data_IF_507176498060
#
_entry.id   IF_507176498060
#
_cell.length_a   1.000
_cell.length_b   1.000
_cell.length_c   1.000
_cell.angle_alpha   90.00
_cell.angle_beta   90.00
_cell.angle_gamma   90.00
#
_symmetry.space_group_name_H-M   'P 1'
#
loop_
_entity.id
_entity.type
_entity.pdbx_description
1 polymer ?
#
# COMPACT_ATOMS: atom_id res chain seq x y z
N UNK A 1 -50.95 49.57 4.85
CA UNK A 1 -49.82 48.97 4.02
C UNK A 1 -48.82 48.11 5.03
N UNK A 2 -49.19 47.21 5.29
CA UNK A 2 -47.54 46.41 6.14
C UNK A 2 -46.62 45.77 5.14
N UNK A 3 -45.96 46.78 5.53
CA UNK A 3 -44.48 46.23 4.65
C UNK A 3 -43.84 44.80 5.34
N UNK A 4 -44.18 43.56 5.25
CA UNK A 4 -43.48 42.51 5.15
C UNK A 4 -42.32 42.61 4.42
N UNK A 5 -41.06 42.54 5.25
CA UNK A 5 -39.81 42.66 4.88
C UNK A 5 -39.20 41.44 4.63
N UNK A 6 -39.62 40.50 4.07
CA UNK A 6 -38.76 39.63 4.27
C UNK A 6 -37.47 39.12 4.52
N UNK A 7 -36.84 39.75 5.28
CA UNK A 7 -35.47 39.52 5.54
C UNK A 7 -34.45 39.51 7.10
N UNK A 8 -35.31 37.58 7.37
CA UNK A 8 -34.82 37.63 9.03
C UNK A 8 -33.82 36.83 9.09
N UNK A 9 -33.67 35.99 8.29
CA UNK A 9 -32.39 34.99 7.97
C UNK A 9 -31.09 34.52 7.67
N UNK A 10 -30.44 35.74 7.23
CA UNK A 10 -29.53 36.06 6.22
C UNK A 10 -28.41 34.92 6.68
N UNK A 11 -28.19 34.82 7.98
CA UNK A 11 -27.24 34.18 8.70
C UNK A 11 -27.31 32.36 9.07
N UNK A 12 -28.75 31.98 9.06
CA UNK A 12 -29.50 31.21 9.38
C UNK A 12 -29.23 29.99 8.35
N UNK A 13 -29.24 30.50 6.98
CA UNK A 13 -29.62 29.59 6.01
C UNK A 13 -27.69 29.20 5.41
N UNK A 14 -26.57 30.00 5.81
CA UNK A 14 -25.60 29.38 5.56
C UNK A 14 -24.94 28.09 6.73
N UNK A 15 -25.44 28.76 7.64
CA UNK A 15 -25.38 27.76 8.99
C UNK A 15 -26.06 26.20 8.73
N UNK A 16 -27.51 26.62 8.42
CA UNK A 16 -27.75 25.34 7.98
C UNK A 16 -27.24 24.43 6.46
N UNK A 17 -26.75 24.68 5.87
CA UNK A 17 -25.90 24.50 4.88
C UNK A 17 -24.56 23.50 5.10
N UNK A 18 -24.04 24.71 5.58
CA UNK A 18 -22.35 24.13 6.66
C UNK A 18 -23.24 22.94 7.42
N UNK A 19 -23.80 22.40 8.55
CA UNK A 19 -24.55 21.36 9.53
C UNK A 19 -24.87 20.41 8.40
N UNK A 20 -25.97 20.44 7.21
CA UNK A 20 -26.27 19.58 6.66
C UNK A 20 -24.69 19.26 5.84
N UNK A 21 -24.05 19.55 5.42
CA UNK A 21 -23.06 19.00 4.65
C UNK A 21 -21.53 18.68 5.14
N UNK A 22 -21.73 19.59 6.51
CA UNK A 22 -20.94 18.91 8.14
C UNK A 22 -21.36 17.41 8.36
N UNK A 23 -22.24 16.90 8.75
CA UNK A 23 -23.27 16.10 9.28
C UNK A 23 -22.46 14.60 8.07
N UNK A 24 -22.62 15.12 7.19
CA UNK A 24 -22.77 14.37 5.75
C UNK A 24 -21.68 13.79 5.71
N UNK A 25 -20.67 14.85 5.36
CA UNK A 25 -18.72 14.84 5.07
C UNK A 25 -18.74 13.94 6.37
N UNK A 26 -19.09 14.58 7.34
CA UNK A 26 -18.86 13.31 8.81
C UNK A 26 -19.18 11.68 8.87
N UNK A 27 -21.00 12.12 8.14
CA UNK A 27 -20.71 10.28 8.40
C UNK A 27 -20.27 9.47 7.23
N UNK A 28 -19.68 10.08 6.19
CA UNK A 28 -19.62 9.42 4.96
C UNK A 28 -17.94 9.13 5.53
N UNK A 29 -17.50 9.95 5.25
CA UNK A 29 -16.21 9.37 6.18
C UNK A 29 -15.97 8.87 7.30
N UNK A 30 -16.67 9.10 8.13
CA UNK A 30 -16.49 8.33 9.50
C UNK A 30 -16.93 6.51 9.33
N UNK A 31 -18.41 6.53 9.07
CA UNK A 31 -18.32 5.16 8.29
C UNK A 31 -18.63 4.02 7.57
N UNK A 32 -17.88 5.22 6.28
CA UNK A 32 -17.25 4.58 5.04
C UNK A 32 -16.42 3.93 4.76
N UNK A 33 -14.74 4.17 5.86
CA UNK A 33 -14.09 3.46 5.54
C UNK A 33 -14.24 2.17 6.80
N UNK A 34 -14.81 2.04 7.83
CA UNK A 34 -15.20 1.26 8.71
C UNK A 34 -16.51 0.21 7.85
N UNK A 35 -16.52 0.42 7.10
CA UNK A 35 -17.65 -0.69 6.27
C UNK A 35 -17.03 -1.06 4.44
N UNK A 36 -16.31 -0.20 4.23
CA UNK A 36 -15.52 -0.46 2.90
C UNK A 36 -14.55 -1.24 3.01
N UNK A 37 -13.73 -0.37 3.65
CA UNK A 37 -12.04 -0.91 4.14
C UNK A 37 -11.59 -1.13 5.22
N UNK A 38 -11.94 -2.25 6.58
CA UNK A 38 -12.18 -2.19 8.03
C UNK A 38 -10.62 -2.46 7.88
N UNK A 39 -9.62 -3.01 7.18
CA UNK A 39 -8.14 -3.31 7.39
C UNK A 39 -7.53 -1.61 7.18
N UNK A 40 -8.64 -0.98 6.77
CA UNK A 40 -7.39 0.62 6.70
C UNK A 40 -6.96 1.04 8.56
N UNK A 41 -6.16 1.39 8.61
CA UNK A 41 -5.66 1.64 10.22
C UNK A 41 -6.33 3.37 10.19
N UNK A 42 -6.76 4.18 9.08
CA UNK A 42 -7.12 5.48 8.86
C UNK A 42 -8.93 5.07 9.58
N UNK A 43 -9.22 4.33 9.86
CA UNK A 43 -10.84 4.61 9.91
C UNK A 43 -11.62 5.93 10.22
N UNK A 44 -11.98 6.18 11.60
CA UNK A 44 -12.59 7.39 11.73
C UNK A 44 -12.10 8.69 11.25
N UNK A 45 -10.97 8.25 10.62
CA UNK A 45 -9.93 10.06 10.80
C UNK A 45 -10.85 10.96 9.91
N UNK A 46 -10.93 9.99 8.79
CA UNK A 46 -11.37 10.64 7.75
C UNK A 46 -12.44 11.52 7.75
N UNK A 47 -13.12 11.02 8.65
CA UNK A 47 -14.73 11.78 8.89
C UNK A 47 -14.45 12.94 9.41
N UNK A 48 -13.15 12.72 10.54
CA UNK A 48 -13.29 13.79 11.98
C UNK A 48 -12.52 15.21 11.15
N UNK A 49 -11.40 14.53 10.96
CA UNK A 49 -9.83 15.75 10.77
C UNK A 49 -10.30 15.66 8.80
N UNK A 50 -10.86 15.78 8.09
CA UNK A 50 -10.99 16.06 6.89
C UNK A 50 -12.54 16.53 6.02
N UNK A 51 -13.17 15.25 5.92
CA UNK A 51 -14.67 15.27 5.33
C UNK A 51 -15.65 16.05 5.77
N UNK A 52 -16.24 15.84 7.30
CA UNK A 52 -16.85 16.42 8.62
C UNK A 52 -16.18 18.18 8.29
N UNK A 53 -15.10 18.80 8.68
CA UNK A 53 -14.89 19.92 8.41
C UNK A 53 -14.96 20.78 6.90
N UNK A 54 -14.19 19.63 5.99
CA UNK A 54 -14.59 20.38 4.64
C UNK A 54 -15.77 20.41 4.36
N UNK A 55 -17.10 19.66 4.49
CA UNK A 55 -18.25 19.63 4.43
C UNK A 55 -18.41 20.85 4.75
N UNK A 56 -18.60 20.82 6.01
CA UNK A 56 -18.71 22.61 7.18
C UNK A 56 -18.40 24.00 6.33
N UNK A 57 -17.06 23.76 5.43
CA UNK A 57 -16.53 24.87 5.16
C UNK A 57 -17.52 25.09 3.64
N UNK A 58 -17.62 24.11 2.58
CA UNK A 58 -18.49 24.27 1.51
C UNK A 58 -19.91 24.50 2.02
N UNK A 59 -20.21 23.87 2.62
CA UNK A 59 -21.61 24.41 3.01
C UNK A 59 -22.01 25.87 3.62
N UNK A 60 -21.02 26.50 3.99
CA UNK A 60 -21.10 27.56 4.72
C UNK A 60 -20.92 28.59 3.25
N UNK A 61 -19.81 28.31 2.73
CA UNK A 61 -19.65 29.05 1.35
C UNK A 61 -20.80 28.98 0.33
N UNK A 62 -21.11 27.88 0.20
CA UNK A 62 -22.35 27.77 -0.49
C UNK A 62 -23.72 28.74 -0.36
N UNK A 63 -23.80 28.16 0.86
CA UNK A 63 -24.85 28.98 1.76
C UNK A 63 -25.07 30.65 1.54
N UNK A 64 -23.70 31.21 1.36
CA UNK A 64 -23.54 32.47 1.15
C UNK A 64 -23.69 32.96 -0.06
N UNK A 65 -23.46 32.22 -1.19
CA UNK A 65 -23.59 32.17 -2.11
C UNK A 65 -25.03 32.34 -2.91
N UNK A 66 -26.01 31.44 -2.20
CA UNK A 66 -27.49 31.09 -2.55
C UNK A 66 -28.36 32.25 -1.74
N UNK A 67 -27.81 33.38 -0.80
CA UNK A 67 -28.03 34.13 0.27
C UNK A 67 -28.29 35.68 -1.27
N UNK A 68 -26.89 35.33 -1.60
CA UNK A 68 -26.48 36.32 -2.35
C UNK A 68 -27.44 36.50 -3.55
N UNK A 69 -27.43 35.69 -4.62
CA UNK A 69 -28.10 35.65 -5.78
C UNK A 69 -29.34 35.59 -5.49
N UNK A 70 -30.55 35.45 -4.26
CA UNK A 70 -31.93 34.92 -4.03
C UNK A 70 -32.08 34.03 -4.95
N UNK A 71 -31.57 32.98 -5.16
CA UNK A 71 -32.49 32.08 -6.98
C UNK A 71 -33.78 31.27 -5.75
N UNK A 72 -35.05 30.90 -6.68
CA UNK A 72 -35.86 30.32 -6.88
C UNK A 72 -35.80 29.52 -5.44
N UNK A 73 -36.74 29.01 -4.51
CA UNK A 73 -37.14 28.22 -3.43
C UNK A 73 -36.71 26.98 -3.56
N UNK A 74 -37.00 26.55 -4.91
CA UNK A 74 -36.87 25.01 -5.26
C UNK A 74 -35.32 24.88 -5.37
N UNK A 75 -34.29 25.60 -5.84
CA UNK A 75 -32.86 25.90 -5.75
C UNK A 75 -32.23 25.99 -4.76
N UNK A 76 -32.85 26.41 -3.41
CA UNK A 76 -32.59 26.94 -2.69
C UNK A 76 -32.63 25.32 -1.62
N UNK A 77 -33.58 24.40 -1.84
CA UNK A 77 -33.53 23.21 -1.43
C UNK A 77 -33.15 22.07 -2.08
N UNK A 78 -32.64 22.39 -3.75
CA UNK A 78 -31.85 21.01 -4.31
C UNK A 78 -30.39 21.22 -4.11
N UNK A 79 -30.09 22.63 -4.39
CA UNK A 79 -28.63 22.19 -3.77
C UNK A 79 -27.91 22.10 -2.42
N UNK A 80 -28.24 22.07 -1.24
CA UNK A 80 -27.56 21.52 -0.28
C UNK A 80 -27.87 19.94 -0.33
N UNK A 81 -28.82 19.14 -1.08
CA UNK A 81 -28.98 17.79 -0.91
C UNK A 81 -28.10 17.37 -1.80
N UNK A 82 -28.02 17.94 -3.24
CA UNK A 82 -27.32 17.47 -4.34
C UNK A 82 -25.50 17.19 -3.56
N UNK A 83 -25.22 18.76 -3.27
CA UNK A 83 -24.01 18.80 -2.59
C UNK A 83 -24.02 17.66 -1.72
N UNK A 84 -24.71 17.68 -0.77
CA UNK A 84 -24.30 15.98 -0.20
C UNK A 84 -24.04 14.88 -0.70
N UNK A 85 -25.01 14.60 -1.58
CA UNK A 85 -24.92 13.56 -2.49
C UNK A 85 -23.82 13.31 -2.80
N UNK A 86 -23.04 14.41 -3.81
CA UNK A 86 -22.12 14.34 -4.44
C UNK A 86 -20.74 14.27 -3.46
N UNK A 87 -20.66 15.11 -2.19
CA UNK A 87 -19.90 14.97 -1.00
C UNK A 87 -20.12 13.73 -0.62
N UNK A 88 -20.62 13.25 -0.50
CA UNK A 88 -20.87 11.53 0.21
C UNK A 88 -20.47 10.18 -0.69
N UNK A 89 -20.90 10.92 -2.25
CA UNK A 89 -20.18 9.66 -2.77
C UNK A 89 -19.09 10.01 -3.39
N UNK A 90 -18.61 10.51 -3.56
CA UNK A 90 -17.18 11.42 -3.73
C UNK A 90 -16.12 10.49 -2.41
N UNK A 91 -16.44 11.28 -1.36
CA UNK A 91 -16.11 10.68 0.12
C UNK A 91 -16.03 9.03 0.25
N UNK A 92 -17.32 8.28 0.03
CA UNK A 92 -17.19 6.57 -0.14
C UNK A 92 -16.11 6.06 -1.00
N UNK A 93 -16.25 6.95 -2.28
CA UNK A 93 -15.56 6.20 -3.29
C UNK A 93 -14.16 6.43 -3.36
N UNK A 94 -13.63 7.53 -2.34
CA UNK A 94 -12.49 7.34 -1.98
C UNK A 94 -12.09 6.81 -0.53
N UNK A 95 -13.07 5.95 -0.04
CA UNK A 95 -12.66 5.33 1.22
C UNK A 95 -13.05 3.94 0.63
N UNK A 96 -13.08 3.94 -0.95
CA UNK A 96 -13.00 1.53 -1.49
C UNK A 96 -11.71 1.88 -0.95
N UNK A 97 -10.86 0.11 -0.71
CA UNK A 97 -10.23 -0.10 -0.78
C UNK A 97 -9.53 -0.35 -1.81
N UNK A 98 -8.27 0.08 -1.88
CA UNK A 98 -6.80 -0.61 -2.84
C UNK A 98 -6.92 -1.92 -2.65
N UNK A 99 -6.29 -2.30 -4.05
CA UNK A 99 -6.19 -3.72 -4.68
C UNK A 99 -4.70 -4.35 -3.79
N UNK A 100 -5.02 -5.38 -2.50
CA UNK A 100 -3.97 -5.95 -2.21
C UNK A 100 -2.51 -6.10 -2.85
N UNK A 101 -1.53 -5.74 -2.85
CA UNK A 101 -0.19 -6.14 -3.20
C UNK A 101 0.00 -8.04 -2.92
N UNK A 102 0.11 -8.11 -3.84
CA UNK A 102 0.52 -9.96 -3.77
C UNK A 102 1.52 -10.35 -3.81
N UNK A 103 2.52 -9.69 -4.69
CA UNK A 103 3.90 -10.50 -4.96
C UNK A 103 4.43 -9.42 -6.30
N UNK A 104 5.52 -10.22 -6.72
CA UNK A 104 5.67 -9.98 -8.02
C UNK A 104 5.91 -11.53 -8.53
N UNK A 105 6.02 -11.92 -10.26
CA UNK A 105 6.97 -12.66 -10.63
C UNK A 105 7.91 -11.81 -11.68
N UNK A 106 8.98 -12.76 -11.58
CA UNK A 106 10.58 -12.48 -12.33
C UNK A 106 10.33 -13.45 -13.50
N UNK A 107 11.01 -13.35 -14.59
CA UNK A 107 11.31 -14.25 -16.19
C UNK A 107 12.92 -14.14 -15.74
N UNK A 108 13.72 -14.99 -15.39
CA UNK A 108 15.07 -14.81 -14.98
C UNK A 108 15.37 -15.78 -15.13
N UNK A 109 16.80 -16.05 -15.44
CA UNK A 109 17.78 -17.14 -15.92
C UNK A 109 19.04 -16.93 -15.06
N UNK A 110 19.59 -17.97 -14.49
CA UNK A 110 20.79 -17.85 -13.49
C UNK A 110 21.90 -17.89 -14.00
N UNK A 111 22.38 -16.12 -13.47
CA UNK A 111 23.31 -16.29 -14.33
C UNK A 111 24.97 -16.57 -12.90
N UNK A 112 24.91 -16.68 -12.34
CA UNK A 112 25.69 -17.40 -11.10
C UNK A 112 25.03 -17.54 -9.76
N UNK A 113 26.17 -18.58 -8.92
CA UNK A 113 25.33 -19.28 -7.89
C UNK A 113 26.67 -18.99 -7.12
N UNK A 114 26.47 -18.96 -5.68
CA UNK A 114 27.40 -18.44 -4.28
C UNK A 114 26.82 -18.87 -3.24
N UNK A 115 27.73 -19.25 -2.31
CA UNK A 115 27.54 -19.69 -0.56
C UNK A 115 27.31 -18.42 0.06
N UNK A 116 26.20 -18.11 0.90
CA UNK A 116 26.00 -17.38 1.59
C UNK A 116 26.97 -16.36 2.51
N UNK A 117 27.54 -17.63 2.66
CA UNK A 117 28.95 -17.04 3.48
C UNK A 117 29.80 -16.24 2.69
N UNK A 118 29.98 -15.92 0.98
CA UNK A 118 30.95 -15.34 0.96
C UNK A 118 30.34 -13.55 0.63
N UNK A 119 28.75 -13.18 1.18
CA UNK A 119 28.12 -12.09 1.16
C UNK A 119 28.42 -11.31 2.92
N UNK A 120 28.53 -12.51 3.73
CA UNK A 120 28.85 -11.87 5.48
C UNK A 120 29.30 -10.79 5.05
N UNK A 121 30.46 -10.57 5.22
CA UNK A 121 31.60 -9.37 5.33
C UNK A 121 31.11 -8.23 4.87
N UNK A 122 30.61 -7.98 3.68
CA UNK A 122 29.89 -6.91 3.40
C UNK A 122 28.37 -6.73 4.08
N UNK A 123 27.58 -7.22 4.57
CA UNK A 123 26.19 -6.98 5.32
C UNK A 123 26.68 -6.99 6.58
N UNK A 124 28.00 -7.24 6.78
CA UNK A 124 28.81 -7.16 8.41
C UNK A 124 28.80 -5.46 7.90
N UNK A 125 29.16 -5.12 7.39
CA UNK A 125 29.81 -3.75 7.05
C UNK A 125 29.31 -2.70 6.56
N UNK A 126 27.76 -3.29 6.26
CA UNK A 126 26.69 -2.28 5.90
C UNK A 126 25.93 -2.28 7.07
N UNK A 127 25.57 -3.13 8.27
CA UNK A 127 25.36 -3.04 9.31
C UNK A 127 25.90 -2.27 10.62
N UNK A 128 27.02 -2.15 10.77
CA UNK A 128 28.19 -1.55 11.28
C UNK A 128 28.13 0.53 10.61
N UNK A 129 27.95 0.38 9.53
CA UNK A 129 27.80 1.67 9.05
C UNK A 129 26.46 2.06 9.96
N UNK A 130 25.22 1.67 9.48
CA UNK A 130 24.01 2.19 10.78
C UNK A 130 24.49 2.85 12.18
N UNK A 131 25.31 2.09 12.27
CA UNK A 131 25.78 2.72 13.79
C UNK A 131 26.23 3.85 14.25
N UNK A 132 26.01 4.51 13.35
CA UNK A 132 26.60 6.19 12.75
C UNK A 132 24.69 6.97 12.99
N UNK A 133 23.65 5.81 12.95
CA UNK A 133 22.39 6.99 12.95
C UNK A 133 21.66 6.49 13.83
N UNK A 134 21.23 7.44 14.88
CA UNK A 134 20.82 7.73 16.23
C UNK A 134 19.38 7.02 16.27
N UNK A 135 18.77 6.74 15.50
CA UNK A 135 17.35 6.20 14.80
C UNK A 135 17.32 4.68 14.94
N UNK A 136 18.32 4.16 14.54
CA UNK A 136 18.58 2.56 14.37
C UNK A 136 20.21 2.04 15.95
N UNK A 137 19.01 1.53 16.85
CA UNK A 137 19.22 0.52 17.58
C UNK A 137 19.65 -0.70 16.97
N UNK A 138 20.99 -1.27 17.36
CA UNK A 138 21.57 -2.39 16.69
C UNK A 138 21.33 -3.73 17.88
N UNK A 139 20.82 -4.73 18.09
CA UNK A 139 20.76 -5.93 18.97
C UNK A 139 21.85 -5.98 19.76
N UNK A 140 22.07 -6.44 20.67
CA UNK A 140 23.34 -6.90 21.42
C UNK A 140 24.08 -8.10 20.76
N UNK A 141 25.22 -8.22 20.68
CA UNK A 141 25.96 -10.00 20.14
C UNK A 141 25.50 -10.28 18.73
N UNK A 142 24.74 -9.50 18.29
CA UNK A 142 24.16 -10.00 16.49
C UNK A 142 25.40 -10.53 16.14
N UNK A 143 26.70 -10.06 15.64
CA UNK A 143 27.81 -10.75 15.21
C UNK A 143 27.95 -12.21 15.34
N UNK A 144 27.78 -12.66 16.71
CA UNK A 144 27.77 -14.61 17.25
C UNK A 144 26.28 -14.88 16.64
N UNK A 145 25.30 -14.20 16.22
CA UNK A 145 24.07 -15.09 15.87
C UNK A 145 24.06 -15.39 14.24
N UNK A 146 25.26 -14.81 13.57
CA UNK A 146 25.39 -14.54 12.11
C UNK A 146 25.91 -16.49 12.19
N UNK A 147 26.77 -16.69 12.63
CA UNK A 147 26.82 -18.41 12.41
C UNK A 147 25.93 -18.96 12.71
N UNK A 148 24.91 -19.21 13.51
CA UNK A 148 24.24 -19.53 14.09
C UNK A 148 22.83 -19.59 12.60
N UNK A 149 22.66 -18.27 11.79
CA UNK A 149 21.88 -17.90 10.77
C UNK A 149 22.82 -18.96 9.34
N UNK A 150 23.86 -19.26 9.16
CA UNK A 150 24.63 -19.87 7.91
C UNK A 150 24.03 -21.64 8.39
N UNK A 151 23.72 -21.85 9.10
CA UNK A 151 23.80 -22.86 10.04
C UNK A 151 22.29 -23.39 9.71
N UNK A 152 21.42 -22.61 10.00
CA UNK A 152 19.91 -22.94 10.08
C UNK A 152 19.25 -22.28 9.11
N UNK A 153 19.93 -21.03 8.28
CA UNK A 153 19.02 -20.70 6.47
C UNK A 153 19.71 -21.45 5.63
N UNK A 154 20.04 -22.36 5.47
CA UNK A 154 20.70 -23.42 4.34
C UNK A 154 20.00 -22.97 3.26
N UNK A 155 20.76 -22.68 2.02
CA UNK A 155 20.50 -21.98 0.77
C UNK A 155 21.77 -21.60 0.12
N UNK A 156 21.15 -20.87 -0.85
CA UNK A 156 22.31 -20.16 -1.76
C UNK A 156 22.01 -19.02 -2.38
N UNK A 157 22.88 -18.46 -2.49
CA UNK A 157 23.00 -16.96 -3.27
C UNK A 157 22.71 -17.04 -4.71
N UNK A 158 21.39 -16.94 -5.58
CA UNK A 158 21.72 -16.56 -6.86
C UNK A 158 21.50 -15.21 -7.66
N UNK A 159 22.69 -15.34 -8.55
CA UNK A 159 22.13 -13.82 -8.94
C UNK A 159 22.19 -14.50 -10.30
N UNK A 160 20.58 -13.86 -10.76
CA UNK A 160 19.95 -13.99 -11.93
C UNK A 160 19.83 -12.41 -12.85
N UNK A 161 20.18 -13.00 -14.08
CA UNK A 161 19.38 -11.88 -15.30
C UNK A 161 17.99 -11.65 -15.25
N UNK A 162 17.61 -10.63 -14.81
CA UNK A 162 16.33 -10.87 -14.87
C UNK A 162 16.02 -9.74 -15.96
N UNK A 163 14.97 -10.68 -16.56
CA UNK A 163 14.33 -10.16 -18.09
C UNK A 163 13.01 -9.30 -17.97
N UNK A 164 12.29 -10.01 -16.86
CA UNK A 164 11.11 -8.64 -16.98
C UNK A 164 10.45 -9.09 -15.66
N UNK A 165 9.75 -8.41 -15.10
CA UNK A 165 9.26 -8.50 -13.58
C UNK A 165 7.99 -7.91 -14.29
N UNK A 166 6.48 -8.31 -13.15
CA UNK A 166 5.48 -7.62 -12.97
C UNK A 166 4.76 -7.84 -11.56
N UNK A 167 3.76 -7.08 -11.30
CA UNK A 167 3.43 -7.14 -9.88
C UNK A 167 1.82 -7.97 -10.16
N UNK A 168 2.20 -8.36 -9.31
CA UNK A 168 0.37 -9.08 -8.75
C UNK A 168 -0.24 -8.37 -8.17
N UNK A 169 -1.64 -8.06 -8.07
CA UNK A 169 -2.44 -8.00 -7.02
C UNK A 169 -3.95 -8.71 -7.17
N UNK A 170 -4.24 -8.37 -5.91
CA UNK A 170 -5.89 -9.11 -5.69
C UNK A 170 -6.55 -8.03 -5.22
N UNK A 171 -7.74 -8.09 -6.23
CA UNK A 171 -8.51 -6.73 -6.08
C UNK A 171 -9.22 -6.74 -4.86
N UNK A 172 -10.21 -5.88 -4.62
CA UNK A 172 -10.38 -5.45 -3.14
C UNK A 172 -11.82 -4.75 -3.51
N UNK A 173 -12.12 -4.09 -4.54
CA UNK A 173 -13.09 -3.48 -4.69
C UNK A 173 -14.31 -4.36 -4.46
N UNK A 174 -15.61 -3.45 -4.44
CA UNK A 174 -16.68 -4.42 -4.31
C UNK A 174 -17.24 -5.12 -5.35
N UNK A 175 -17.11 -4.99 -6.39
CA UNK A 175 -17.66 -5.03 -8.01
C UNK A 175 -16.62 -6.32 -8.68
N UNK A 176 -15.22 -6.45 -7.77
CA UNK A 176 -14.44 -7.03 -8.35
C UNK A 176 -13.41 -8.15 -7.12
N UNK A 177 -13.98 -7.91 -6.15
CA UNK A 177 -13.33 -8.60 -4.91
C UNK A 177 -13.19 -10.21 -5.13
N UNK A 178 -11.18 -10.56 -4.96
CA UNK A 178 -10.95 -11.64 -4.60
C UNK A 178 -10.55 -12.28 -6.09
N UNK A 179 -10.62 -11.12 -7.33
CA UNK A 179 -9.90 -11.26 -8.61
C UNK A 179 -8.72 -10.96 -8.37
N UNK A 180 -7.36 -11.93 -9.16
CA UNK A 180 -6.28 -11.63 -9.51
C UNK A 180 -5.98 -11.32 -10.32
N UNK A 181 -4.82 -10.07 -10.80
CA UNK A 181 -4.36 -8.87 -11.80
C UNK A 181 -3.17 -9.13 -12.09
N UNK A 182 -2.64 -8.78 -13.10
CA UNK A 182 -1.02 -8.85 -13.33
C UNK A 182 -1.02 -7.68 -14.01
N UNK A 183 0.22 -6.79 -13.86
CA UNK A 183 0.98 -5.60 -14.46
C UNK A 183 1.10 -5.72 -15.92
N UNK A 184 1.30 -4.91 -16.69
CA UNK A 184 2.47 -5.19 -17.81
C UNK A 184 3.70 -6.16 -17.48
N UNK A 185 4.30 -6.34 -18.06
CA UNK A 185 5.70 -6.97 -17.93
C UNK A 185 6.55 -5.40 -18.19
N UNK A 186 7.50 -5.57 -17.45
CA UNK A 186 8.57 -4.18 -17.06
C UNK A 186 10.03 -5.33 -16.97
N UNK A 187 10.29 -5.05 -18.33
CA UNK A 187 12.09 -4.59 -18.76
C UNK A 187 13.17 -4.81 -17.98
N UNK A 188 14.03 -5.60 -17.33
CA UNK A 188 14.90 -5.17 -16.47
C UNK A 188 15.86 -5.26 -17.26
N UNK A 189 17.51 -4.63 -16.90
CA UNK A 189 18.70 -4.77 -17.29
C UNK A 189 19.78 -5.33 -16.70
N UNK A 190 19.36 -5.13 -15.15
CA UNK A 190 20.49 -5.11 -14.22
C UNK A 190 20.03 -6.51 -13.66
N UNK A 191 21.37 -7.29 -13.31
CA UNK A 191 21.60 -8.78 -12.29
C UNK A 191 21.13 -8.45 -10.65
N UNK A 192 20.04 -9.44 -10.43
CA UNK A 192 20.14 -8.91 -9.33
C UNK A 192 20.21 -10.59 -8.03
N UNK A 193 20.56 -10.13 -7.05
CA UNK A 193 20.96 -11.21 -6.23
C UNK A 193 19.90 -11.66 -5.34
N UNK A 194 19.23 -13.12 -5.08
CA UNK A 194 18.25 -13.53 -4.30
C UNK A 194 18.57 -14.34 -3.51
N UNK A 195 18.45 -14.67 -2.38
CA UNK A 195 17.99 -15.74 -1.65
C UNK A 195 17.31 -17.11 -1.66
N UNK A 196 17.71 -18.71 -2.39
CA UNK A 196 17.21 -19.43 -2.36
C UNK A 196 17.12 -20.43 -1.38
N UNK A 197 16.26 -21.25 -0.61
CA UNK A 197 15.76 -21.84 0.23
C UNK A 197 15.56 -23.48 0.29
N UNK A 198 16.26 -24.43 0.48
CA UNK A 198 15.48 -25.83 0.95
C UNK A 198 15.92 -26.43 -0.38
N UNK A 199 16.12 -25.50 -1.57
CA UNK A 199 16.27 -26.54 -2.95
C UNK A 199 17.19 -26.20 -3.40
N UNK A 200 18.49 -27.28 -3.57
CA UNK A 200 19.80 -27.36 -3.47
C UNK A 200 21.03 -26.53 -2.28
N UNK A 201 20.87 -27.34 -1.57
CA UNK A 201 21.88 -27.06 -0.58
C UNK A 201 23.39 -26.70 -0.73
N UNK A 202 23.59 -27.09 -2.62
CA UNK A 202 25.03 -26.97 -2.97
C UNK A 202 25.04 -26.11 -4.39
N UNK A 203 25.32 -24.99 -4.80
CA UNK A 203 25.38 -24.55 -5.99
C UNK A 203 25.36 -25.46 -7.64
N UNK A 204 26.11 -26.89 -7.07
CA UNK A 204 25.74 -27.74 -8.15
C UNK A 204 24.73 -28.30 -8.48
N UNK A 205 23.46 -27.41 -7.83
CA UNK A 205 22.15 -28.04 -8.48
C UNK A 205 21.54 -27.21 -9.03
N UNK A 206 22.45 -26.04 -9.45
CA UNK A 206 21.90 -24.41 -10.55
C UNK A 206 22.61 -24.62 -11.42
N UNK A 207 21.91 -24.72 -12.50
CA UNK A 207 22.70 -24.28 -13.96
C UNK A 207 22.59 -23.33 -14.55
N UNK A 208 23.64 -22.90 -14.56
CA UNK A 208 24.05 -21.57 -15.31
C UNK A 208 23.18 -21.23 -16.65
N UNK A 209 22.32 -20.48 -16.78
CA UNK A 209 21.60 -20.17 -18.26
C UNK A 209 20.06 -21.01 -18.23
N UNK A 210 20.05 -21.34 -16.76
CA UNK A 210 18.24 -22.24 -16.66
C UNK A 210 18.05 -20.49 -16.65
N UNK A 211 16.62 -20.80 -16.94
CA UNK A 211 15.83 -19.72 -17.58
C UNK A 211 14.47 -20.11 -16.61
N UNK A 212 13.64 -19.79 -15.88
CA UNK A 212 12.73 -19.97 -14.71
C UNK A 212 11.83 -18.92 -14.51
N UNK A 213 10.27 -18.76 -13.87
CA UNK A 213 9.44 -17.44 -13.14
C UNK A 213 10.14 -18.40 -11.97
N UNK A 214 10.21 -17.28 -11.41
CA UNK A 214 10.10 -17.09 -9.90
C UNK A 214 9.38 -16.27 -9.06
N UNK A 215 9.12 -16.31 -8.08
CA UNK A 215 8.30 -15.53 -7.10
C UNK A 215 9.12 -14.93 -5.51
N UNK A 216 9.89 -14.10 -5.72
CA UNK A 216 10.19 -13.41 -5.04
C UNK A 216 9.36 -13.23 -3.40
N UNK A 217 9.90 -13.12 -2.40
CA UNK A 217 9.12 -13.01 -1.07
C UNK A 217 10.31 -11.88 -0.34
N UNK A 218 9.61 -10.47 0.34
CA UNK A 218 10.19 -10.23 1.16
C UNK A 218 9.80 -10.91 2.56
N UNK A 219 10.82 -11.16 3.38
CA UNK A 219 11.15 -11.56 4.37
C UNK A 219 10.98 -10.34 6.29
N UNK A 220 10.00 -10.37 6.70
CA UNK A 220 10.65 -9.00 7.87
C UNK A 220 11.14 -9.88 8.90
N UNK A 221 11.82 -8.97 9.36
CA UNK A 221 12.30 -8.81 11.08
C UNK A 221 11.81 -8.34 11.74
N UNK A 222 11.77 -8.22 12.85
CA UNK A 222 10.97 -6.87 13.92
C UNK A 222 12.67 -6.67 14.92
N UNK A 223 13.62 -7.57 14.63
CA UNK A 223 14.93 -7.23 15.21
C UNK A 223 15.88 -6.10 14.38
N UNK A 224 16.47 -5.68 14.65
CA UNK A 224 17.96 -4.42 13.98
C UNK A 224 19.10 -5.24 14.11
N UNK A 225 20.14 -5.77 13.59
CA UNK A 225 19.95 -6.06 12.14
C UNK A 225 18.49 -6.92 12.40
N UNK A 226 19.06 -8.04 10.94
CA UNK A 226 17.66 -8.71 11.01
C UNK A 226 18.14 -10.64 11.49
N UNK A 227 17.45 -11.10 11.77
CA UNK A 227 17.82 -12.84 12.56
C UNK A 227 17.62 -13.56 11.78
N UNK A 228 17.28 -13.27 10.37
CA UNK A 228 16.84 -13.85 8.81
C UNK A 228 18.00 -13.96 8.23
N UNK A 229 18.44 -14.84 7.54
CA UNK A 229 20.07 -14.65 6.71
C UNK A 229 19.71 -14.31 5.45
N UNK A 230 18.50 -14.40 4.84
CA UNK A 230 18.38 -13.83 3.80
C UNK A 230 18.20 -12.22 3.73
N UNK A 231 17.22 -11.70 4.70
CA UNK A 231 17.36 -10.06 5.25
C UNK A 231 18.27 -9.47 5.57
N UNK A 232 19.09 -10.36 6.89
CA UNK A 232 20.42 -10.06 7.22
C UNK A 232 21.45 -9.59 6.11
N UNK A 233 21.36 -10.11 4.92
CA UNK A 233 22.14 -10.12 4.12
C UNK A 233 21.81 -8.84 3.07
N UNK A 234 20.11 -8.40 2.92
CA UNK A 234 19.56 -7.76 2.09
C UNK A 234 18.80 -8.14 0.94
N UNK A 235 19.23 -9.51 1.00
CA UNK A 235 18.23 -10.26 -0.27
C UNK A 235 16.75 -10.92 -0.06
N UNK A 236 15.88 -10.51 -1.40
CA UNK A 236 14.90 -11.09 -1.13
C UNK A 236 14.94 -13.17 -0.96
N UNK A 237 13.97 -13.99 -0.45
CA UNK A 237 13.97 -15.01 -0.68
C UNK A 237 12.89 -15.36 -2.29
N UNK A 238 14.17 -16.38 -2.95
CA UNK A 238 13.19 -16.56 -4.10
C UNK A 238 12.49 -17.95 -3.90
N UNK A 239 11.48 -17.90 -4.20
CA UNK A 239 10.34 -18.89 -4.34
C UNK A 239 9.69 -19.20 -5.93
N UNK A 240 9.48 -20.75 -6.14
CA UNK A 240 8.92 -21.01 -7.24
C UNK A 240 7.64 -20.58 -7.46
N UNK A 241 6.72 -19.88 -8.50
CA UNK A 241 5.94 -19.43 -8.98
C UNK A 241 4.64 -19.72 -8.24
N UNK A 242 3.51 -20.00 -6.93
CA UNK A 242 2.28 -20.49 -6.94
C UNK A 242 1.36 -21.16 -7.32
N UNK A 243 0.90 -22.31 -7.14
CA UNK A 243 0.38 -22.40 -8.37
C UNK A 243 -0.76 -21.74 -9.05
N UNK A 244 -1.51 -21.23 -8.20
CA UNK A 244 -2.54 -19.61 -8.49
C UNK A 244 -1.62 -18.90 -8.69
N UNK A 245 -0.97 -18.44 -9.47
CA UNK A 245 -0.53 -17.36 -10.27
C UNK A 245 0.40 -17.46 -11.68
N UNK A 246 0.71 -19.51 -11.37
CA UNK A 246 1.12 -19.77 -12.43
C UNK A 246 0.84 -19.84 -13.77
N UNK A 247 -0.96 -19.31 -13.97
CA UNK A 247 -1.54 -18.79 -15.54
C UNK A 247 -0.83 -17.33 -15.71
N UNK A 248 -0.43 -16.57 -14.91
CA UNK A 248 0.28 -15.10 -15.21
C UNK A 248 1.70 -15.53 -15.79
N UNK A 249 1.94 -16.10 -15.01
CA UNK A 249 3.57 -16.59 -15.59
C UNK A 249 4.17 -16.41 -17.22
N UNK A 250 3.24 -17.48 -17.72
CA UNK A 250 3.13 -17.77 -19.27
C UNK A 250 2.56 -17.01 -20.51
N UNK A 251 1.66 -16.22 -19.29
CA UNK A 251 1.47 -14.58 -20.57
C UNK A 251 1.97 -13.03 -20.27
#
# INVERSE_FOLDING_TARGET
>A
MTNNNPRQFPVLLPLLYASILGIVGFLSGFLGPIYLNPYANQGPMLGIFSTGPIGVILGYVLGKIVVGEQPKTSIVIATPLISAVILATITLYCSLPDDLYQGFIIDAEVSSCQQPKSFVVAAEARWESVKSTPEYKLRPEWKNDITRMIETDKGVVLTLQVHRKRKIYKQRKPWNRGHIVATAWKTMEAPENYFMRNVGESCAEYQVGQRAFYSPIWESSQVSPPDLLPTFLGFNTLKEVPVELQAFAKK
#
